data_IF_538602399923
#
_entry.id   IF_538602399923
#
_cell.length_a   1.000
_cell.length_b   1.000
_cell.length_c   1.000
_cell.angle_alpha   90.00
_cell.angle_beta   90.00
_cell.angle_gamma   90.00
#
_symmetry.space_group_name_H-M   'P 1'
#
loop_
_entity.id
_entity.type
_entity.pdbx_description
1 polymer ?
#
# COMPACT_ATOMS: atom_id res chain seq x y z
N UNK A 1 18.69 -15.57 -13.44
CA UNK A 1 18.81 -15.56 -12.21
C UNK A 1 18.42 -14.19 -11.59
N UNK A 2 19.09 -13.14 -12.59
CA UNK A 2 18.96 -11.53 -11.76
C UNK A 2 17.33 -11.34 -12.32
N UNK A 3 16.45 -11.99 -13.31
CA UNK A 3 15.19 -11.74 -13.94
C UNK A 3 13.83 -12.37 -12.72
N UNK A 4 14.54 -13.28 -12.03
CA UNK A 4 13.65 -13.60 -11.07
C UNK A 4 13.69 -13.33 -9.80
N UNK A 5 15.01 -13.04 -9.51
CA UNK A 5 14.99 -12.12 -8.33
C UNK A 5 14.00 -10.88 -8.58
N UNK A 6 14.57 -9.97 -9.60
CA UNK A 6 13.67 -8.82 -10.35
C UNK A 6 12.11 -8.81 -10.14
N UNK A 7 11.64 -10.68 -10.43
CA UNK A 7 10.12 -10.75 -10.87
C UNK A 7 9.89 -10.90 -9.36
N UNK A 8 10.64 -11.37 -8.06
CA UNK A 8 10.27 -11.64 -6.56
C UNK A 8 9.87 -10.14 -5.92
N UNK A 9 11.09 -9.33 -6.35
CA UNK A 9 11.22 -8.21 -5.63
C UNK A 9 9.83 -7.49 -6.07
N UNK A 10 9.55 -7.46 -7.38
CA UNK A 10 8.23 -6.39 -8.01
C UNK A 10 7.23 -7.48 -7.40
N UNK A 11 6.81 -8.65 -7.43
CA UNK A 11 5.19 -8.87 -6.19
C UNK A 11 5.41 -8.63 -5.18
N UNK A 12 6.73 -8.42 -4.43
CA UNK A 12 6.93 -7.95 -2.80
C UNK A 12 6.68 -6.41 -2.85
N UNK A 13 7.24 -5.59 -3.40
CA UNK A 13 6.61 -4.14 -3.41
C UNK A 13 5.48 -3.86 -4.02
N UNK A 14 4.48 -4.75 -4.88
CA UNK A 14 3.41 -4.63 -5.01
C UNK A 14 2.43 -5.31 -3.93
N UNK A 15 2.63 -5.99 -3.37
CA UNK A 15 1.91 -6.69 -2.28
C UNK A 15 2.20 -5.60 -1.17
N UNK A 16 3.52 -4.89 -0.60
CA UNK A 16 3.73 -3.84 0.46
C UNK A 16 3.04 -2.72 -0.21
N UNK A 17 2.76 -2.65 -1.42
CA UNK A 17 1.81 -0.99 -1.80
C UNK A 17 0.57 -1.49 -1.10
N UNK A 18 -0.02 -2.56 -1.46
CA UNK A 18 -1.98 -2.96 -1.24
C UNK A 18 -1.62 -3.36 0.07
N UNK A 19 -1.21 -3.99 1.07
CA UNK A 19 -0.75 -4.13 2.22
C UNK A 19 -1.05 -3.11 3.15
N UNK A 20 -0.07 -1.70 2.86
CA UNK A 20 0.24 -0.76 3.35
C UNK A 20 -1.27 0.10 2.79
N UNK A 21 -2.17 0.14 2.20
CA UNK A 21 -3.38 0.71 1.57
C UNK A 21 -4.17 -0.04 2.74
N UNK A 22 -4.54 -1.37 2.92
CA UNK A 22 -5.18 -1.47 3.48
C UNK A 22 -5.19 -1.33 4.87
N UNK A 23 -3.96 -1.62 5.46
CA UNK A 23 -3.63 -1.30 7.25
C UNK A 23 -3.35 0.22 7.61
N UNK A 24 -3.71 0.97 6.57
CA UNK A 24 -3.60 2.68 6.69
C UNK A 24 -5.46 2.52 6.75
N UNK A 25 -6.56 2.15 6.15
CA UNK A 25 -7.81 2.33 6.01
C UNK A 25 -8.12 1.47 7.32
N UNK A 26 -7.49 0.14 8.13
CA UNK A 26 -7.74 -0.37 9.19
C UNK A 26 -7.77 0.93 10.35
N UNK A 27 -6.25 1.49 10.24
CA UNK A 27 -5.88 2.11 11.11
C UNK A 27 -6.77 3.65 11.12
N UNK A 28 -7.12 3.98 9.61
CA UNK A 28 -8.39 5.14 10.00
C UNK A 28 -9.71 4.93 11.05
N UNK A 29 -10.56 3.40 10.40
CA UNK A 29 -11.31 2.69 11.16
C UNK A 29 -11.37 2.89 12.82
N UNK A 30 -10.26 2.46 13.25
CA UNK A 30 -9.46 2.76 14.67
C UNK A 30 -9.99 4.06 15.26
N UNK A 31 -8.82 4.62 14.31
CA UNK A 31 -8.95 6.01 14.57
C UNK A 31 -10.22 6.87 14.76
N UNK A 32 -11.20 6.64 13.60
CA UNK A 32 -12.45 6.96 14.06
C UNK A 32 -13.22 6.53 14.75
N UNK A 33 -13.21 5.22 16.12
CA UNK A 33 -13.71 4.83 17.02
C UNK A 33 -13.62 5.32 17.94
N UNK A 34 -12.42 6.31 17.78
CA UNK A 34 -11.63 6.64 19.28
C UNK A 34 -11.96 8.09 19.66
N UNK A 35 -12.52 8.69 18.61
CA UNK A 35 -12.63 10.49 18.68
C UNK A 35 -11.51 11.18 18.02
N UNK A 36 -11.96 12.18 17.81
CA UNK A 36 -11.08 13.07 16.73
C UNK A 36 -9.93 13.23 17.30
N UNK A 37 -8.78 12.79 17.58
CA UNK A 37 -7.35 12.84 18.37
C UNK A 37 -6.61 12.38 16.81
N UNK A 38 -5.64 13.95 16.48
CA UNK A 38 -5.09 13.80 15.41
C UNK A 38 -4.10 12.62 15.32
N UNK A 39 -3.44 12.56 16.54
CA UNK A 39 -2.16 11.49 16.07
C UNK A 39 -2.61 10.24 15.48
N UNK A 40 -3.46 9.35 15.29
CA UNK A 40 -4.20 8.47 15.05
C UNK A 40 -4.31 8.51 13.59
N UNK A 41 -4.77 9.49 13.47
CA UNK A 41 -6.00 9.91 11.52
C UNK A 41 -4.56 10.54 10.70
N UNK A 42 -3.59 11.08 11.42
CA UNK A 42 -2.50 11.41 10.68
C UNK A 42 -1.86 9.88 10.24
N UNK A 43 -1.24 9.33 11.00
CA UNK A 43 -0.63 8.18 10.76
C UNK A 43 -1.60 7.15 10.09
N UNK A 44 -2.71 6.58 10.09
CA UNK A 44 -3.40 6.39 8.89
C UNK A 44 -3.67 6.57 7.69
N UNK A 45 -3.82 8.20 7.45
CA UNK A 45 -3.42 8.90 6.15
C UNK A 45 -2.09 8.37 5.88
N UNK A 46 -1.19 8.89 6.61
CA UNK A 46 0.10 8.53 5.76
C UNK A 46 0.80 7.02 5.62
N UNK A 47 -0.33 6.00 6.27
CA UNK A 47 -0.06 4.56 5.74
C UNK A 47 -1.02 4.19 4.37
N UNK A 48 -1.70 5.40 4.06
CA UNK A 48 -2.64 4.96 2.94
C UNK A 48 -1.77 5.76 1.76
N UNK A 49 -1.27 6.89 2.18
CA UNK A 49 -0.62 7.51 0.99
C UNK A 49 0.74 6.97 0.67
N UNK A 50 1.43 6.53 1.48
CA UNK A 50 2.25 5.33 1.28
C UNK A 50 2.50 4.38 0.53
N UNK A 51 1.36 3.25 1.38
CA UNK A 51 0.68 2.36 0.16
C UNK A 51 0.22 3.16 -1.15
N UNK A 52 0.11 3.72 -1.45
CA UNK A 52 -1.29 4.40 -2.81
C UNK A 52 0.29 4.78 -3.52
N UNK A 53 1.65 5.34 -3.15
CA UNK A 53 2.21 5.94 -3.83
C UNK A 53 3.19 4.27 -4.35
N UNK A 54 3.56 3.60 -3.59
CA UNK A 54 4.01 2.16 -3.83
C UNK A 54 3.40 0.93 -4.35
N UNK A 55 2.41 1.17 -4.58
CA UNK A 55 1.24 0.55 -5.10
C UNK A 55 1.40 1.54 -6.84
N UNK A 56 1.41 2.48 -7.00
CA UNK A 56 1.27 3.05 -8.31
C UNK A 56 2.72 3.11 -8.70
N UNK A 57 3.85 2.90 -8.15
CA UNK A 57 5.03 2.58 -8.68
C UNK A 57 4.96 1.05 -9.22
N UNK A 58 4.52 0.41 -8.24
CA UNK A 58 4.38 -1.00 -8.85
C UNK A 58 3.31 -1.32 -10.34
N UNK A 59 2.68 -0.68 -10.00
CA UNK A 59 1.67 -0.27 -11.28
C UNK A 59 2.45 0.19 -12.70
N UNK A 60 3.12 1.10 -12.65
CA UNK A 60 4.02 1.78 -13.37
C UNK A 60 4.99 1.25 -14.07
N UNK A 61 5.69 0.55 -13.36
CA UNK A 61 6.91 -0.59 -13.32
C UNK A 61 6.39 -1.74 -14.18
N UNK A 62 4.54 -1.98 -14.18
CA UNK A 62 4.52 -3.79 -14.99
C UNK A 62 4.97 -4.38 -14.61
N UNK A 63 5.73 -4.05 -12.88
CA UNK A 63 5.81 -4.96 -12.20
C UNK A 63 5.11 -5.73 -11.07
N UNK A 64 3.41 -5.84 -10.90
CA UNK A 64 2.50 -5.79 -10.79
C UNK A 64 1.56 -6.34 -12.30
N UNK A 65 0.86 -7.76 -12.05
CA UNK A 65 0.05 -7.99 -12.76
C UNK A 65 -1.31 -7.18 -12.28
N UNK A 66 -1.47 -6.14 -12.93
CA UNK A 66 -3.11 -5.58 -12.61
C UNK A 66 -4.39 -5.97 -13.39
N UNK A 67 -4.03 -7.10 -14.06
CA UNK A 67 -5.29 -7.56 -15.02
C UNK A 67 -6.83 -7.81 -14.10
N UNK A 68 -6.43 -7.56 -13.21
CA UNK A 68 -7.19 -7.86 -11.98
C UNK A 68 -8.20 -6.14 -11.71
N UNK A 69 -7.58 -5.18 -11.70
CA UNK A 69 -7.71 -3.64 -11.25
C UNK A 69 -8.59 -3.23 -12.52
N UNK A 70 -8.82 -4.00 -13.44
CA UNK A 70 -9.61 -3.70 -14.43
C UNK A 70 -11.28 -3.60 -14.65
#
# INVERSE_FOLDING_TARGET
MLNEVLARVAGGVGFLGGAGIVFGVVQLGLAGSDGPGGARLHQAIAAIVGGAIIAGAAIYFKSLDTSWAG
#
